data_IF_523567532039
#
_entry.id   IF_523567532039
#
_cell.length_a   1.000
_cell.length_b   1.000
_cell.length_c   1.000
_cell.angle_alpha   90.00
_cell.angle_beta   90.00
_cell.angle_gamma   90.00
#
_symmetry.space_group_name_H-M   'P 1'
#
loop_
_entity.id
_entity.type
_entity.pdbx_description
1 polymer ?
#
# COMPACT_ATOMS: atom_id res chain seq x y z
N UNK A 1 -0.69 19.11 -16.54
CA UNK A 1 -0.29 17.75 -16.26
C UNK A 1 -1.92 16.92 -15.92
N UNK A 2 -2.04 15.74 -17.38
CA UNK A 2 -3.43 15.39 -17.66
C UNK A 2 -3.71 14.22 -16.31
N UNK A 3 -4.74 14.40 -15.61
CA UNK A 3 -5.82 13.85 -15.01
C UNK A 3 -4.93 12.46 -14.51
N UNK A 4 -4.65 11.80 -15.17
CA UNK A 4 -4.63 10.11 -15.37
C UNK A 4 -3.07 10.15 -14.62
N UNK A 5 -1.94 11.19 -15.05
CA UNK A 5 -0.76 11.46 -14.41
C UNK A 5 -0.80 11.69 -13.23
N UNK A 6 -1.99 12.96 -12.58
CA UNK A 6 -2.07 13.29 -11.30
C UNK A 6 -2.00 12.07 -10.96
N UNK A 7 -2.53 11.37 -10.68
CA UNK A 7 -3.30 10.13 -10.01
C UNK A 7 -2.35 9.13 -9.57
N UNK A 8 -1.60 8.80 -11.59
CA UNK A 8 -0.74 7.77 -11.35
C UNK A 8 0.60 8.18 -10.14
N UNK A 9 0.99 9.38 -9.96
CA UNK A 9 2.16 9.97 -9.66
C UNK A 9 1.27 10.04 -7.78
N UNK A 10 0.01 10.48 -7.45
CA UNK A 10 -0.61 10.22 -6.40
C UNK A 10 -0.07 9.05 -5.72
N UNK A 11 -0.76 7.88 -6.37
CA UNK A 11 -0.55 6.43 -5.85
C UNK A 11 0.71 5.62 -6.05
N UNK A 12 1.65 6.30 -6.85
CA UNK A 12 3.23 5.51 -6.57
C UNK A 12 3.97 6.41 -5.21
N UNK A 13 3.41 7.50 -5.55
CA UNK A 13 4.01 9.04 -4.17
C UNK A 13 3.75 7.94 -2.43
N UNK A 14 2.62 7.83 -2.48
CA UNK A 14 1.52 6.97 -2.07
C UNK A 14 2.13 6.11 -1.29
N UNK A 15 2.29 4.94 -2.45
CA UNK A 15 3.06 3.62 -1.69
C UNK A 15 4.31 3.88 -1.62
N UNK A 16 5.08 4.66 -2.14
CA UNK A 16 7.01 5.06 -1.69
C UNK A 16 7.14 5.34 0.08
N UNK A 17 5.64 6.53 0.25
CA UNK A 17 5.42 7.00 1.96
C UNK A 17 5.23 5.76 2.60
N UNK A 18 4.19 4.60 2.21
CA UNK A 18 3.88 3.75 3.15
C UNK A 18 5.28 2.46 3.23
N UNK A 19 6.09 2.74 2.32
CA UNK A 19 7.37 1.52 2.38
C UNK A 19 8.35 2.17 3.26
N UNK A 20 8.22 3.87 3.21
CA UNK A 20 9.43 4.74 4.10
C UNK A 20 8.93 4.20 5.64
N UNK A 21 7.83 4.76 5.91
CA UNK A 21 6.88 4.40 6.84
C UNK A 21 7.05 3.49 7.72
N UNK A 22 7.14 1.99 6.85
CA UNK A 22 7.13 0.94 7.54
C UNK A 22 9.03 1.03 8.20
N UNK A 23 9.51 1.32 7.25
CA UNK A 23 11.25 1.00 7.37
C UNK A 23 11.29 2.06 9.19
N UNK A 24 10.57 3.31 9.20
CA UNK A 24 10.61 4.05 10.11
C UNK A 24 10.00 3.48 11.27
N UNK A 25 9.17 2.69 10.92
CA UNK A 25 8.45 1.83 12.48
C UNK A 25 9.32 0.34 12.64
N UNK A 26 9.65 0.13 11.60
CA UNK A 26 10.33 -0.79 12.07
C UNK A 26 11.69 -1.18 11.86
N UNK A 27 12.69 -0.10 12.64
CA UNK A 27 14.19 0.15 12.02
C UNK A 27 14.90 -0.56 12.72
N UNK A 28 15.94 -1.00 12.57
CA UNK A 28 17.19 -1.76 13.36
C UNK A 28 18.04 -0.89 14.37
N UNK A 29 17.58 -0.38 15.50
CA UNK A 29 17.66 0.40 16.50
C UNK A 29 19.88 -0.19 16.96
N UNK A 30 19.87 -1.83 17.19
CA UNK A 30 20.81 -1.55 17.23
C UNK A 30 21.05 -3.30 16.75
N UNK A 31 22.29 -2.99 15.79
CA UNK A 31 22.78 -4.73 15.44
C UNK A 31 23.96 -5.15 16.57
N UNK A 32 23.59 -6.43 16.60
CA UNK A 32 25.12 -7.41 16.89
C UNK A 32 26.20 -6.92 17.80
N UNK A 33 26.34 -6.30 18.59
CA UNK A 33 28.06 -6.02 18.92
C UNK A 33 29.09 -7.08 18.46
N UNK A 34 29.93 -6.75 17.85
CA UNK A 34 30.38 -7.67 17.39
C UNK A 34 31.46 -8.37 18.22
N UNK A 35 31.65 -7.58 19.26
CA UNK A 35 32.31 -7.96 20.81
C UNK A 35 31.53 -9.30 21.46
N UNK A 36 30.23 -9.49 21.25
CA UNK A 36 29.93 -10.43 21.87
C UNK A 36 28.34 -11.10 21.20
N UNK A 37 28.69 -12.41 20.04
CA UNK A 37 27.92 -12.69 19.08
C UNK A 37 27.05 -13.24 19.59
N UNK A 38 26.91 -14.21 20.70
CA UNK A 38 25.94 -14.87 21.36
C UNK A 38 24.55 -14.08 22.27
N UNK A 39 25.12 -12.48 22.95
CA UNK A 39 24.21 -12.05 23.96
C UNK A 39 23.66 -11.03 23.23
N UNK A 40 23.94 -10.32 22.08
CA UNK A 40 22.72 -9.52 21.32
C UNK A 40 21.76 -9.85 20.74
N UNK A 41 20.72 -9.55 20.85
CA UNK A 41 19.57 -9.84 19.96
C UNK A 41 19.41 -8.43 19.35
N UNK A 42 18.83 -8.65 17.65
CA UNK A 42 18.90 -7.20 17.01
C UNK A 42 17.41 -6.69 18.10
N UNK A 43 17.92 -5.28 18.08
CA UNK A 43 16.45 -4.95 18.65
C UNK A 43 15.98 -4.30 17.55
N UNK A 44 14.49 -3.95 17.33
CA UNK A 44 13.87 -3.38 16.40
C UNK A 44 12.86 -2.85 16.88
N UNK A 45 12.65 -1.61 16.27
CA UNK A 45 12.02 -0.32 16.63
C UNK A 45 11.59 0.45 16.03
N UNK A 46 10.69 1.82 16.60
CA UNK A 46 10.57 2.86 15.87
C UNK A 46 11.81 3.88 16.23
N UNK A 47 12.03 4.44 14.85
CA UNK A 47 13.43 5.34 15.17
C UNK A 47 12.30 6.98 14.04
N UNK A 48 12.15 7.66 15.43
CA UNK A 48 11.97 8.97 15.27
C UNK A 48 12.70 10.24 14.75
N UNK A 49 13.85 9.71 14.85
CA UNK A 49 14.67 10.68 13.91
C UNK A 49 14.89 10.52 12.51
N UNK A 50 14.42 9.29 11.96
CA UNK A 50 14.19 8.85 10.76
C UNK A 50 13.23 9.07 10.38
N UNK A 51 12.06 8.95 11.23
CA UNK A 51 10.46 9.59 10.51
C UNK A 51 10.33 10.93 10.34
N UNK A 52 11.13 12.21 11.17
CA UNK A 52 11.45 13.40 10.98
C UNK A 52 11.89 13.66 9.92
N UNK A 53 13.53 13.30 9.82
CA UNK A 53 14.19 13.23 8.64
C UNK A 53 13.22 12.79 7.22
N UNK A 54 11.98 12.06 7.01
CA UNK A 54 11.52 12.19 5.62
C UNK A 54 10.55 12.81 5.63
N UNK A 55 9.44 13.00 6.82
CA UNK A 55 8.66 13.60 6.23
C UNK A 55 7.92 15.09 7.10
N UNK A 56 8.98 15.45 8.16
CA UNK A 56 8.88 17.25 8.74
C UNK A 56 9.47 18.36 7.54
N UNK A 57 8.31 18.93 7.30
CA UNK A 57 8.28 20.10 6.83
C UNK A 57 9.72 21.00 6.84
N UNK A 58 10.34 20.62 7.84
CA UNK A 58 11.49 21.55 8.36
C UNK A 58 12.73 20.97 7.19
N UNK A 59 12.87 19.51 7.00
CA UNK A 59 13.58 18.71 6.25
C UNK A 59 13.72 18.19 4.71
N UNK A 60 12.08 18.69 4.65
CA UNK A 60 11.55 18.16 3.33
C UNK A 60 11.18 19.42 2.19
N UNK A 61 11.36 20.69 3.09
CA UNK A 61 10.95 21.70 2.05
C UNK A 61 9.44 22.08 2.09
N UNK A 62 8.98 21.72 2.76
CA UNK A 62 7.30 21.00 2.95
C UNK A 62 6.61 20.44 2.21
N UNK A 63 7.07 19.30 1.41
CA UNK A 63 6.62 18.13 0.67
C UNK A 63 6.35 16.98 1.52
N UNK A 64 7.06 16.70 2.59
CA UNK A 64 6.67 15.41 3.51
C UNK A 64 4.67 15.76 4.10
N UNK A 65 4.50 16.46 4.87
CA UNK A 65 2.81 16.79 4.56
C UNK A 65 2.06 15.86 3.63
N UNK A 66 2.74 16.60 2.11
CA UNK A 66 1.90 16.26 0.68
C UNK A 66 2.23 14.43 0.42
N UNK A 67 3.43 14.22 0.88
CA UNK A 67 3.76 12.63 0.55
C UNK A 67 2.64 11.53 1.81
N UNK A 68 2.17 12.20 2.71
CA UNK A 68 1.51 11.76 3.85
C UNK A 68 -0.11 11.76 3.34
N UNK A 69 -0.31 12.86 2.67
CA UNK A 69 -1.71 13.02 2.29
C UNK A 69 -2.34 12.35 0.72
N UNK A 70 -0.94 11.82 -0.02
CA UNK A 70 -0.78 10.75 -0.96
C UNK A 70 -1.01 9.77 -0.31
N UNK A 71 -0.59 9.21 0.90
CA UNK A 71 -0.76 7.72 1.25
C UNK A 71 -2.13 7.68 1.81
N UNK A 72 -2.87 8.80 2.29
CA UNK A 72 -4.38 8.41 2.52
C UNK A 72 -5.30 8.11 1.24
N UNK A 73 -4.60 9.16 0.25
CA UNK A 73 -5.41 9.21 -1.31
C UNK A 73 -5.28 7.63 -1.50
N UNK A 74 -3.96 7.00 -1.09
CA UNK A 74 -3.94 5.35 -1.86
C UNK A 74 -4.96 4.63 -1.09
N UNK A 75 -4.55 4.59 0.28
CA UNK A 75 -5.71 4.54 1.32
C UNK A 75 -7.11 4.26 1.35
N UNK A 76 -7.70 5.36 0.46
CA UNK A 76 -8.84 6.03 0.42
C UNK A 76 -9.23 5.05 -1.56
N UNK A 77 -8.36 4.79 -2.38
CA UNK A 77 -8.39 4.20 -3.27
C UNK A 77 -8.88 2.73 -3.07
N UNK A 78 -7.54 2.23 -2.62
CA UNK A 78 -8.02 0.62 -2.32
C UNK A 78 -8.88 0.30 -1.64
N UNK A 79 -9.36 1.52 -0.31
CA UNK A 79 -10.55 1.05 0.57
C UNK A 79 -11.86 1.00 -0.26
N UNK A 80 -11.84 1.74 -1.12
CA UNK A 80 -12.86 1.64 -2.40
C UNK A 80 -12.61 0.65 -3.31
N UNK A 81 -11.83 0.28 -3.54
CA UNK A 81 -11.80 -1.11 -4.58
C UNK A 81 -12.29 -2.06 -3.56
N UNK A 82 -12.01 -2.16 -2.45
CA UNK A 82 -12.36 -3.28 -1.61
C UNK A 82 -14.24 -3.25 -1.72
N UNK A 83 -14.58 -2.39 -1.42
CA UNK A 83 -15.94 -1.95 -1.53
C UNK A 83 -16.54 -2.33 -2.79
N UNK A 84 -15.48 -1.64 -4.01
CA UNK A 84 -16.60 -2.68 -5.00
C UNK A 84 -16.09 -4.02 -5.37
N UNK A 85 -15.75 -4.78 -4.77
CA UNK A 85 -14.89 -6.21 -4.75
C UNK A 85 -16.38 -6.55 -3.58
N UNK A 86 -16.71 -5.87 -2.74
CA UNK A 86 -17.40 -6.77 -1.58
C UNK A 86 -17.87 -7.67 -2.07
N UNK A 87 -19.30 -7.76 -3.24
CA UNK A 87 -20.22 -8.91 -3.58
C UNK A 87 -19.25 -10.31 -3.53
N UNK A 88 -18.26 -10.18 -4.52
CA UNK A 88 -17.39 -11.33 -4.98
C UNK A 88 -16.25 -11.70 -3.47
N UNK A 89 -16.22 -11.14 -2.76
CA UNK A 89 -15.38 -11.83 -1.74
C UNK A 89 -16.28 -12.23 -0.49
N UNK A 90 -17.86 -11.64 -0.47
CA UNK A 90 -18.74 -12.08 0.29
C UNK A 90 -19.36 -13.31 0.09
N UNK A 91 -18.79 -13.93 -1.53
CA UNK A 91 -19.06 -15.36 -1.63
C UNK A 91 -17.90 -16.34 -1.71
N UNK A 92 -16.64 -15.83 -1.46
CA UNK A 92 -15.48 -16.33 -1.46
C UNK A 92 -15.29 -17.62 -0.47
N UNK A 93 -14.67 -18.72 -0.76
CA UNK A 93 -14.97 -20.05 -0.17
C UNK A 93 -13.59 -19.88 0.74
N UNK A 94 -12.61 -18.85 0.40
CA UNK A 94 -10.94 -19.06 1.23
C UNK A 94 -10.66 -20.57 1.64
N UNK A 95 -11.19 -21.28 0.85
CA UNK A 95 -10.60 -22.52 1.56
C UNK A 95 -8.98 -23.26 1.36
N UNK A 96 -8.62 -23.13 2.94
CA UNK A 96 -7.42 -23.63 2.99
C UNK A 96 -7.36 -25.35 3.45
N UNK A 97 -8.39 -26.39 2.94
CA UNK A 97 -8.02 -27.35 4.01
C UNK A 97 -8.88 -27.33 5.42
N UNK A 98 -8.76 -26.61 6.07
CA UNK A 98 -9.41 -26.62 7.17
C UNK A 98 -10.55 -25.71 7.83
N UNK A 99 -11.53 -26.44 8.03
CA UNK A 99 -13.39 -26.14 7.79
C UNK A 99 -13.03 -24.68 9.14
N UNK A 100 -12.58 -25.25 9.82
CA UNK A 100 -12.69 -24.36 10.90
C UNK A 100 -11.69 -22.84 10.65
N UNK A 101 -10.66 -22.61 9.67
CA UNK A 101 -9.85 -21.42 9.86
C UNK A 101 -10.84 -20.65 8.53
N UNK A 102 -11.26 -22.11 7.75
CA UNK A 102 -12.13 -21.19 6.67
C UNK A 102 -13.22 -19.93 7.37
N UNK A 103 -14.04 -20.77 8.47
CA UNK A 103 -15.06 -20.36 8.62
C UNK A 103 -14.45 -18.93 9.45
N UNK A 104 -13.86 -18.96 10.51
CA UNK A 104 -13.06 -17.74 10.59
C UNK A 104 -13.12 -16.70 10.40
N UNK A 105 -12.01 -17.05 8.53
CA UNK A 105 -12.05 -16.17 7.81
C UNK A 105 -12.96 -15.28 7.38
N UNK A 106 -13.89 -16.45 6.33
CA UNK A 106 -15.25 -16.09 6.36
C UNK A 106 -16.34 -14.80 7.24
N UNK A 107 -16.15 -15.32 8.66
CA UNK A 107 -17.07 -14.22 9.29
C UNK A 107 -15.76 -12.79 9.48
N UNK A 108 -14.64 -13.22 10.26
CA UNK A 108 -13.42 -11.89 10.09
C UNK A 108 -13.58 -11.33 7.83
N UNK A 109 -14.06 -11.29 7.28
CA UNK A 109 -13.80 -11.19 6.24
C UNK A 109 -15.35 -10.67 6.13
N UNK A 110 -16.32 -11.01 6.28
CA UNK A 110 -17.50 -10.18 6.16
C UNK A 110 -17.89 -8.74 7.19
N UNK A 111 -17.11 -9.20 8.84
CA UNK A 111 -17.59 -7.78 9.48
C UNK A 111 -16.03 -6.93 8.91
N UNK A 112 -15.15 -7.15 8.41
CA UNK A 112 -14.35 -6.48 7.55
C UNK A 112 -14.80 -5.59 6.93
N UNK A 113 -15.56 -6.17 5.96
CA UNK A 113 -16.49 -5.72 4.97
C UNK A 113 -17.87 -5.16 5.04
N UNK A 114 -18.04 -4.93 6.10
CA UNK A 114 -19.28 -4.36 6.53
C UNK A 114 -18.99 -2.50 7.34
N UNK A 115 -17.68 -2.86 7.69
CA UNK A 115 -16.66 -1.73 8.20
C UNK A 115 -16.76 -1.00 6.90
N UNK A 116 -16.05 -1.51 5.79
CA UNK A 116 -15.70 -0.57 4.51
C UNK A 116 -17.23 0.13 4.00
N UNK A 117 -18.21 -0.86 3.80
CA UNK A 117 -19.65 -0.59 3.56
C UNK A 117 -20.36 0.62 4.42
N UNK A 118 -20.38 1.01 5.53
CA UNK A 118 -20.21 1.90 6.52
C UNK A 118 -19.40 3.40 6.39
N UNK A 119 -18.29 3.03 5.45
CA UNK A 119 -17.68 4.30 5.76
C UNK A 119 -18.15 5.15 4.64
N UNK A 120 -18.79 6.93 4.72
CA UNK A 120 -18.93 7.75 3.76
C UNK A 120 -18.49 7.77 2.89
N UNK A 121 -18.69 7.91 1.40
CA UNK A 121 -18.03 7.96 0.39
C UNK A 121 -17.34 9.47 0.54
N UNK A 122 -15.90 9.88 0.35
CA UNK A 122 -14.94 10.85 -0.04
C UNK A 122 -14.49 10.60 -1.72
N UNK A 123 -15.05 9.48 -2.27
CA UNK A 123 -14.19 9.56 -3.51
C UNK A 123 -15.18 9.87 -4.63
N UNK A 124 -15.06 11.10 -5.20
CA UNK A 124 -16.12 11.94 -6.31
C UNK A 124 -15.48 10.78 -7.89
N UNK A 125 -16.22 9.65 -8.19
CA UNK A 125 -15.81 9.25 -9.26
C UNK A 125 -15.91 9.39 -10.67
N UNK A 126 -16.69 10.40 -10.88
CA UNK A 126 -17.08 11.33 -11.88
C UNK A 126 -16.04 12.41 -12.60
N UNK A 127 -15.16 12.08 -11.66
CA UNK A 127 -13.63 12.48 -12.42
C UNK A 127 -12.77 11.94 -12.55
N UNK A 128 -12.65 10.52 -12.78
CA UNK A 128 -12.10 9.95 -12.55
C UNK A 128 -12.31 8.72 -13.70
N UNK A 129 -13.09 7.89 -13.65
CA UNK A 129 -13.67 6.86 -14.14
C UNK A 129 -14.74 6.66 -15.28
N UNK A 130 -16.09 7.51 -15.08
CA UNK A 130 -16.76 8.00 -16.23
C UNK A 130 -16.48 8.56 -17.78
N UNK A 131 -15.91 8.09 -18.73
CA UNK A 131 -15.60 8.60 -19.71
C UNK A 131 -15.73 7.32 -20.70
N UNK A 132 -16.27 6.25 -21.08
CA UNK A 132 -16.28 5.68 -22.34
C UNK A 132 -15.56 5.18 -22.44
N UNK A 133 -14.74 4.98 -23.92
CA UNK A 133 -13.74 4.88 -24.44
C UNK A 133 -12.27 5.22 -23.67
N UNK A 134 -12.71 6.61 -23.18
CA UNK A 134 -11.53 6.76 -22.63
C UNK A 134 -11.16 6.84 -20.98
N UNK A 135 -12.02 6.20 -20.65
CA UNK A 135 -11.55 5.24 -19.73
C UNK A 135 -10.90 3.85 -19.73
N UNK A 136 -11.48 3.32 -20.51
CA UNK A 136 -10.94 2.05 -21.36
C UNK A 136 -9.54 2.21 -21.70
N UNK A 137 -8.69 3.21 -22.36
CA UNK A 137 -7.58 3.23 -22.60
C UNK A 137 -7.26 3.68 -21.50
N UNK A 138 -7.33 4.59 -20.60
CA UNK A 138 -7.07 4.57 -19.19
C UNK A 138 -6.55 3.28 -18.54
N UNK A 139 -8.02 2.37 -18.50
CA UNK A 139 -7.43 1.57 -17.75
C UNK A 139 -6.46 0.72 -18.25
N UNK A 140 -6.35 0.27 -19.56
CA UNK A 140 -5.53 -0.31 -19.98
C UNK A 140 -3.68 0.63 -20.33
N UNK A 141 -4.01 1.59 -19.93
CA UNK A 141 -2.61 2.61 -19.84
C UNK A 141 -2.17 1.95 -18.51
N UNK A 142 -3.44 2.01 -17.43
CA UNK A 142 -2.55 1.55 -15.73
C UNK A 142 -2.43 0.26 -15.73
N UNK A 143 -2.55 -0.29 -16.06
CA UNK A 143 -2.58 -2.10 -16.00
C UNK A 143 -1.25 -2.32 -16.76
N UNK A 144 -0.70 -1.81 -18.33
CA UNK A 144 0.96 -1.74 -18.95
C UNK A 144 1.85 -0.92 -17.70
N UNK A 145 1.56 -0.05 -17.15
CA UNK A 145 2.54 1.05 -16.32
C UNK A 145 2.69 0.22 -15.27
N UNK A 146 1.83 -0.73 -14.37
CA UNK A 146 1.73 -1.25 -13.28
C UNK A 146 3.03 -2.96 -13.38
N UNK A 147 2.81 -3.25 -14.81
CA UNK A 147 3.39 -4.65 -14.92
C UNK A 147 4.46 -4.20 -15.65
N UNK A 148 4.92 -2.88 -16.24
CA UNK A 148 6.03 -2.33 -15.83
C UNK A 148 6.92 -1.99 -14.66
N UNK A 149 6.10 -1.81 -13.97
CA UNK A 149 6.67 -1.15 -12.53
C UNK A 149 6.91 -2.81 -11.93
N UNK A 150 6.62 -3.68 -12.03
CA UNK A 150 6.60 -5.08 -11.58
C UNK A 150 7.67 -5.51 -12.24
N UNK A 151 8.28 -5.53 -13.38
CA UNK A 151 9.22 -5.69 -14.19
C UNK A 151 10.48 -5.01 -13.39
N UNK A 152 10.44 -3.73 -13.29
CA UNK A 152 11.64 -3.09 -12.39
C UNK A 152 11.79 -3.52 -11.31
N UNK A 153 11.01 -3.92 -10.08
CA UNK A 153 11.25 -4.74 -9.17
C UNK A 153 12.03 -5.85 -9.32
N UNK A 154 11.54 -6.49 -10.25
CA UNK A 154 13.18 -7.74 -10.63
C UNK A 154 14.41 -6.96 -10.15
N UNK A 155 14.38 -5.85 -10.69
CA UNK A 155 15.85 -5.41 -10.63
C UNK A 155 16.43 -4.89 -9.05
N UNK A 156 15.08 -5.33 -8.23
CA UNK A 156 15.78 -5.07 -6.39
C UNK A 156 16.26 -6.06 -6.13
N UNK A 157 17.56 -5.63 -5.62
CA UNK A 157 18.33 -6.60 -5.04
C UNK A 157 18.26 -6.68 -3.73
N UNK A 158 17.65 -6.11 -2.93
CA UNK A 158 16.65 -6.70 -1.12
C UNK A 158 15.44 -8.08 -1.75
N UNK A 159 15.52 -8.64 -1.14
CA UNK A 159 14.86 -9.83 -1.50
C UNK A 159 13.47 -9.13 -0.84
N UNK A 160 13.50 -9.08 0.90
CA UNK A 160 11.98 -8.62 1.34
C UNK A 160 11.80 -7.41 1.07
N UNK A 161 12.33 -6.44 0.24
CA UNK A 161 11.83 -5.22 -0.63
C UNK A 161 11.22 -5.28 -2.13
N UNK A 162 11.66 -6.61 -2.81
CA UNK A 162 11.33 -6.97 -4.02
C UNK A 162 9.45 -7.76 -3.58
N UNK A 163 9.88 -8.60 -2.74
CA UNK A 163 8.85 -9.45 -2.10
C UNK A 163 7.25 -8.31 -1.86
N UNK A 164 7.43 -7.58 -0.98
CA UNK A 164 6.69 -6.19 -0.44
C UNK A 164 6.61 -5.32 -1.62
N UNK A 165 7.33 -4.89 -2.27
CA UNK A 165 7.42 -3.98 -3.91
C UNK A 165 6.31 -4.60 -4.96
N UNK A 166 6.40 -6.50 -5.29
CA UNK A 166 6.14 -7.03 -5.85
C UNK A 166 4.36 -6.67 -5.33
N UNK A 167 4.07 -7.18 -4.53
CA UNK A 167 2.80 -7.57 -3.72
C UNK A 167 2.43 -6.61 -3.65
N UNK A 168 2.79 -5.15 -3.06
CA UNK A 168 1.87 -3.91 -3.38
C UNK A 168 1.67 -3.47 -4.31
N UNK A 169 2.41 -3.77 -5.68
CA UNK A 169 2.17 -3.36 -7.43
C UNK A 169 0.82 -3.81 -7.84
N UNK A 170 0.76 -5.55 -7.28
CA UNK A 170 -0.12 -6.14 -7.77
C UNK A 170 -1.20 -5.63 -7.26
N UNK A 171 -1.25 -4.99 -6.21
CA UNK A 171 -3.24 -4.47 -5.84
C UNK A 171 -3.57 -3.59 -7.15
N UNK A 172 -2.75 -2.92 -7.72
CA UNK A 172 -3.14 -1.81 -8.61
C UNK A 172 -2.87 -2.29 -10.57
#
# INVERSE_FOLDING_TARGET
>A
MCLEKRVFYRVISGLHSSINIHLCAKYLLSDRNSIQPWQSEAKWGMNLEEFRRRFSPEFTEGEGPVWLQNLYFVYLLELKAIAKASPYLEQELYYTGNLREDQETRSAIHDFLKVVKEFPEHFDETAMFTGGDEAARLKDSFRSHFRNISNIMDCVGCEKCKLWGKLQVFIF
#
